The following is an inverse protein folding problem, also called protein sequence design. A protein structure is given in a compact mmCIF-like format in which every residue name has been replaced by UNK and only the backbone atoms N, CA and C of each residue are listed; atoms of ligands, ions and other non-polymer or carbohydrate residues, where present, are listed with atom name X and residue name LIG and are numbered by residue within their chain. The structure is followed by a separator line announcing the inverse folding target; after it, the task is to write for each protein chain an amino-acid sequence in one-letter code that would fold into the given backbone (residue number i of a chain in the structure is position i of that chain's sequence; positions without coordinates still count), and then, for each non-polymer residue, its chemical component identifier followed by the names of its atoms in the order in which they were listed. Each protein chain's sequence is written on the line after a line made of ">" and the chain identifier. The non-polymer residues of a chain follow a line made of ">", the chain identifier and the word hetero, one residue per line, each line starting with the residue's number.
data_IF_884963001045
#
_entry.id   IF_884963001045
#
_cell.length_a   1.000
_cell.length_b   1.000
_cell.length_c   1.000
_cell.angle_alpha   90.00
_cell.angle_beta   90.00
_cell.angle_gamma   90.00
#
_symmetry.space_group_name_H-M   'P 1'
#
loop_
_entity.id
_entity.type
_entity.pdbx_description
1 polymer ?
#
# COMPACT_ATOMS: atom_id res chain seq x y z
N UNK A 1 4.80 -0.96 -29.75
CA UNK A 1 4.52 -2.27 -29.70
C UNK A 1 2.96 -1.81 -29.32
N UNK A 2 2.38 -2.78 -29.75
CA UNK A 2 0.67 -2.61 -29.66
C UNK A 2 0.23 -3.70 -28.62
N UNK A 3 0.53 -3.47 -27.38
CA UNK A 3 -0.41 -4.80 -26.22
C UNK A 3 -1.55 -4.47 -26.19
N UNK A 4 -1.98 -5.93 -26.88
CA UNK A 4 -3.76 -6.05 -26.98
C UNK A 4 -4.39 -6.70 -25.68
N UNK A 5 -2.94 -7.62 -25.02
CA UNK A 5 -3.42 -8.80 -24.66
C UNK A 5 -2.40 -8.83 -23.48
N UNK A 6 -2.55 -8.34 -22.12
CA UNK A 6 -2.08 -8.74 -21.17
C UNK A 6 -2.23 -9.60 -19.81
N UNK A 7 -1.10 -10.16 -19.36
CA UNK A 7 -1.41 -11.58 -18.44
C UNK A 7 -0.25 -11.04 -17.60
N UNK A 8 -1.62 -11.27 -16.37
CA UNK A 8 -1.33 -10.51 -14.97
C UNK A 8 -0.99 -12.44 -14.38
N UNK A 9 0.31 -12.49 -13.64
CA UNK A 9 0.43 -13.59 -12.95
C UNK A 9 0.58 -13.43 -11.27
N UNK A 10 -0.02 -13.62 -10.59
CA UNK A 10 -0.27 -13.67 -8.95
C UNK A 10 -1.61 -13.08 -8.58
N UNK A 11 -2.55 -13.05 -7.75
CA UNK A 11 -3.40 -12.95 -7.41
C UNK A 11 -3.46 -12.11 -5.91
N UNK A 12 -2.38 -11.56 -5.14
CA UNK A 12 -2.18 -10.52 -4.40
C UNK A 12 -2.39 -9.62 -4.32
N UNK A 13 -2.30 -8.58 -3.33
CA UNK A 13 -2.79 -6.98 -3.62
C UNK A 13 -2.41 -6.65 -4.64
N UNK A 14 -0.81 -7.29 -5.07
CA UNK A 14 -0.44 -6.23 -6.05
C UNK A 14 -1.19 -7.16 -7.42
N UNK A 15 -1.25 -8.21 -8.07
CA UNK A 15 -1.92 -8.83 -8.83
C UNK A 15 -3.43 -7.93 -9.16
N UNK A 16 -4.09 -8.00 -7.92
CA UNK A 16 -5.62 -6.63 -8.48
C UNK A 16 -5.86 -5.80 -8.39
N UNK A 17 -4.57 -5.04 -7.95
CA UNK A 17 -4.28 -3.28 -7.85
C UNK A 17 -4.08 -3.12 -9.60
N UNK A 18 -3.25 -4.16 -10.12
CA UNK A 18 -2.48 -3.79 -11.30
C UNK A 18 -3.71 -4.07 -11.93
N UNK A 19 -4.09 -5.32 -12.61
CA UNK A 19 -5.74 -5.42 -12.54
C UNK A 19 -6.76 -4.04 -12.57
N UNK A 20 -6.96 -3.84 -11.38
CA UNK A 20 -7.77 -2.83 -11.13
C UNK A 20 -7.37 -1.34 -11.90
N UNK A 21 -6.13 -1.17 -11.80
CA UNK A 21 -5.34 0.23 -12.92
C UNK A 21 -5.72 -0.14 -14.21
N UNK A 22 -5.52 -1.21 -14.66
CA UNK A 22 -5.13 -1.70 -16.28
C UNK A 22 -6.33 -1.48 -16.74
N UNK A 23 -7.72 -1.97 -16.28
CA UNK A 23 -8.73 -2.37 -16.76
C UNK A 23 -9.49 -1.09 -17.08
N UNK A 24 -9.07 -0.07 -15.94
CA UNK A 24 -9.60 1.24 -15.70
C UNK A 24 -8.90 1.91 -16.80
N UNK A 25 -7.95 2.10 -16.91
CA UNK A 25 -7.20 2.38 -18.13
C UNK A 25 -6.77 2.07 -19.31
N UNK A 26 -7.05 1.09 -19.32
CA UNK A 26 -7.18 0.57 -20.75
C UNK A 26 -8.45 -0.57 -21.20
N UNK A 27 -9.61 -0.11 -20.90
CA UNK A 27 -11.15 -0.92 -20.89
C UNK A 27 -11.44 -2.06 -22.27
N UNK A 28 -10.33 -1.82 -23.39
CA UNK A 28 -10.54 -2.18 -24.52
C UNK A 28 -9.12 -3.28 -24.42
N UNK A 29 -8.78 -3.59 -23.36
CA UNK A 29 -7.66 -4.24 -23.84
C UNK A 29 -7.88 -5.84 -22.98
N UNK A 30 -7.52 -7.09 -23.31
CA UNK A 30 -7.86 -8.23 -22.86
C UNK A 30 -7.12 -8.40 -21.88
N UNK A 31 -7.28 -8.12 -20.49
CA UNK A 31 -7.07 -8.49 -18.95
C UNK A 31 -6.75 -9.25 -18.83
N UNK A 32 -6.05 -10.69 -18.64
CA UNK A 32 -6.25 -12.03 -17.86
C UNK A 32 -5.43 -11.88 -16.33
N UNK A 33 -6.15 -12.27 -15.38
CA UNK A 33 -5.39 -12.36 -13.80
C UNK A 33 -5.52 -13.97 -14.08
N UNK A 34 -4.21 -14.72 -13.69
CA UNK A 34 -3.57 -16.47 -13.38
C UNK A 34 -3.04 -16.55 -11.97
N UNK A 35 -3.81 -16.82 -11.05
CA UNK A 35 -3.91 -17.11 -9.61
C UNK A 35 -3.82 -18.64 -9.28
N UNK A 36 -2.44 -19.17 -8.18
CA UNK A 36 -2.50 -20.56 -8.19
C UNK A 36 -4.05 -20.53 -6.41
N UNK A 37 -4.59 -21.80 -7.26
CA UNK A 37 -5.62 -21.89 -6.00
C UNK A 37 -5.36 -21.94 -4.70
N UNK A 38 -4.18 -22.45 -4.49
CA UNK A 38 -3.54 -22.55 -2.88
C UNK A 38 -2.88 -22.83 -2.25
N UNK A 39 -2.14 -21.22 -3.02
CA UNK A 39 -1.50 -20.24 -2.43
C UNK A 39 -1.83 -19.36 -1.33
N UNK A 40 -1.95 -19.39 -0.02
CA UNK A 40 -2.52 -18.44 0.69
C UNK A 40 -2.00 -16.74 0.28
N UNK A 41 -2.80 -16.14 -0.08
CA UNK A 41 -2.56 -14.72 0.14
C UNK A 41 -1.85 -14.46 1.39
N UNK A 42 -0.44 -13.89 1.19
CA UNK A 42 0.18 -13.38 2.55
C UNK A 42 0.01 -12.07 2.82
N UNK A 43 -1.42 -12.12 3.77
CA UNK A 43 -2.04 -10.98 3.48
C UNK A 43 -1.61 -10.19 5.31
N UNK A 44 -0.99 -9.83 5.61
CA UNK A 44 -0.45 -9.70 7.29
C UNK A 44 -1.22 -8.43 7.43
N UNK A 45 -2.12 -7.85 7.23
CA UNK A 45 -2.97 -6.64 7.55
C UNK A 45 -2.25 -5.74 6.93
N UNK A 46 -2.32 -4.54 5.45
CA UNK A 46 -2.07 -3.40 4.95
C UNK A 46 -2.21 -2.42 5.51
N UNK A 47 -0.92 -1.54 6.05
CA UNK A 47 -0.82 -0.27 6.49
C UNK A 47 -0.22 0.50 5.13
N UNK A 48 -1.43 1.04 4.97
CA UNK A 48 -0.66 1.91 3.45
C UNK A 48 -0.12 3.36 4.03
N UNK A 49 0.13 3.96 2.90
CA UNK A 49 0.64 5.47 3.26
C UNK A 49 -0.18 6.58 1.81
N UNK A 50 -0.24 7.74 2.20
CA UNK A 50 -0.99 8.99 1.24
C UNK A 50 -1.32 8.35 -0.07
N UNK A 51 -0.90 7.60 -0.88
CA UNK A 51 -0.39 7.76 -2.04
C UNK A 51 -1.52 6.50 -2.60
N UNK A 52 -2.28 5.69 -1.44
CA UNK A 52 -3.04 4.71 -1.78
C UNK A 52 -4.53 5.84 -1.96
N UNK A 53 -4.64 7.15 -1.73
CA UNK A 53 -6.24 7.74 -2.14
C UNK A 53 -5.75 8.21 -3.38
N UNK A 54 -4.54 8.61 -3.90
CA UNK A 54 -4.54 9.58 -5.20
C UNK A 54 -4.37 7.87 -6.11
N UNK A 55 -4.03 6.99 -6.22
CA UNK A 55 -4.64 5.46 -6.68
C UNK A 55 -5.76 5.16 -6.52
N UNK A 56 -6.81 5.10 -5.57
CA UNK A 56 -8.22 5.30 -5.48
C UNK A 56 -8.84 6.44 -6.10
N UNK A 57 -8.11 7.40 -6.14
CA UNK A 57 -9.10 8.51 -7.33
C UNK A 57 -8.67 8.30 -8.91
N UNK A 58 -7.28 7.54 -9.01
CA UNK A 58 -7.31 7.14 -10.21
C UNK A 58 -7.67 6.49 -10.85
N UNK A 59 -8.60 5.50 -10.13
CA UNK A 59 -9.18 4.16 -10.56
C UNK A 59 -10.68 4.89 -10.60
N UNK A 60 -10.81 5.67 -10.04
CA UNK A 60 -12.33 6.25 -9.56
C UNK A 60 -12.85 5.04 -8.73
N UNK A 61 -12.49 4.76 -7.95
CA UNK A 61 -12.80 3.70 -6.61
C UNK A 61 -13.09 4.85 -5.09
N UNK A 62 -14.08 4.99 -4.36
CA UNK A 62 -14.21 5.71 -2.94
C UNK A 62 -14.10 4.64 -1.73
N UNK A 63 -13.43 5.22 -0.96
CA UNK A 63 -13.24 4.40 0.53
C UNK A 63 -13.98 3.65 0.76
N UNK A 64 -15.89 4.26 0.65
CA UNK A 64 -16.73 4.36 0.76
C UNK A 64 -17.20 2.65 0.53
N UNK A 65 -17.16 2.22 -0.83
CA UNK A 65 -17.27 1.35 -1.52
C UNK A 65 -16.52 0.30 -0.50
N UNK A 66 -15.65 0.31 -0.29
CA UNK A 66 -15.26 -0.70 0.48
C UNK A 66 -14.73 -1.09 1.88
N UNK A 67 -14.65 0.22 2.23
CA UNK A 67 -14.43 0.27 4.11
C UNK A 67 -14.45 -0.20 4.90
N UNK A 68 -16.37 -0.76 4.88
CA UNK A 68 -17.25 -1.85 5.63
C UNK A 68 -16.60 -3.76 5.48
N UNK A 69 -15.91 -4.31 4.00
CA UNK A 69 -16.05 -5.56 3.78
C UNK A 69 -14.55 -5.95 3.31
N UNK A 70 -13.68 -4.60 4.00
CA UNK A 70 -12.22 -5.12 4.39
C UNK A 70 -11.88 -5.00 5.62
N UNK A 71 -12.65 -4.43 6.30
CA UNK A 71 -12.38 -4.15 7.93
C UNK A 71 -11.46 -2.84 7.93
N UNK A 72 -11.47 -1.79 6.92
CA UNK A 72 -10.62 -1.03 6.78
C UNK A 72 -10.72 -0.01 7.61
N UNK A 73 -9.65 0.90 8.37
CA UNK A 73 -10.08 1.86 9.30
C UNK A 73 -8.74 3.20 8.31
N UNK A 74 -9.19 4.29 9.12
CA UNK A 74 -8.19 5.46 8.99
C UNK A 74 -7.32 5.78 9.34
N UNK A 75 -6.27 5.84 8.55
CA UNK A 75 -4.54 6.06 9.63
C UNK A 75 -4.25 7.13 8.94
N UNK A 76 -4.09 8.33 10.38
CA UNK A 76 -3.17 9.19 10.15
C UNK A 76 -1.98 9.91 10.45
N UNK A 77 -1.22 8.56 10.95
CA UNK A 77 -0.11 8.94 11.11
C UNK A 77 0.62 7.34 11.50
N UNK A 78 2.22 7.34 11.83
CA UNK A 78 3.19 6.51 12.08
C UNK A 78 3.75 6.30 13.36
N UNK A 79 3.33 5.85 14.76
CA UNK A 79 4.06 6.01 15.68
C UNK A 79 5.38 5.38 15.65
N UNK A 80 6.31 5.74 15.71
CA UNK A 80 7.26 4.81 16.46
C UNK A 80 7.82 4.77 17.92
N UNK A 81 8.00 3.49 18.69
CA UNK A 81 8.10 3.21 19.75
C UNK A 81 9.08 2.56 19.56
N UNK A 82 9.92 3.22 20.93
CA UNK A 82 11.67 2.46 21.21
C UNK A 82 12.37 2.46 19.67
N UNK A 83 11.73 3.39 19.08
CA UNK A 83 12.47 3.15 17.42
C UNK A 83 14.22 4.20 17.93
N UNK A 84 14.56 5.12 18.51
CA UNK A 84 15.88 5.73 18.41
C UNK A 84 16.44 5.43 20.28
N UNK A 85 15.21 5.56 21.38
CA UNK A 85 15.58 5.33 22.58
C UNK A 85 14.70 4.40 23.22
N UNK A 86 15.14 3.51 24.02
CA UNK A 86 14.18 2.70 24.64
C UNK A 86 13.51 3.93 25.45
N UNK A 87 11.83 3.37 25.90
CA UNK A 87 11.05 4.19 26.70
C UNK A 87 10.20 5.56 26.23
N UNK A 88 11.12 5.80 24.75
CA UNK A 88 10.50 7.60 24.09
C UNK A 88 9.40 6.75 22.78
N UNK A 89 8.87 7.70 22.67
CA UNK A 89 7.95 7.21 21.25
C UNK A 89 8.03 8.75 20.38
N UNK A 90 7.61 8.99 19.19
CA UNK A 90 6.89 9.92 18.39
C UNK A 90 5.96 9.39 17.40
N UNK A 91 5.32 10.27 16.68
CA UNK A 91 4.42 10.14 15.59
C UNK A 91 4.91 11.01 14.67
N UNK A 92 4.79 10.39 13.24
CA UNK A 92 5.33 11.03 11.99
C UNK A 92 3.63 11.66 11.38
N UNK A 93 2.90 12.34 11.46
CA UNK A 93 1.62 12.40 10.72
C UNK A 93 1.70 12.93 9.35
N UNK A 94 0.71 12.02 9.20
CA UNK A 94 0.78 12.36 7.31
C UNK A 94 -0.10 14.21 6.94
N UNK A 95 0.61 14.27 6.08
CA UNK A 95 0.47 15.44 5.48
C UNK A 95 1.30 16.62 5.70
N UNK A 96 1.00 18.05 6.18
CA UNK A 96 2.26 19.19 5.97
C UNK A 96 1.83 19.63 7.27
N UNK A 97 2.59 20.08 7.91
CA UNK A 97 3.18 21.08 9.12
C UNK A 97 1.89 22.02 8.53
N UNK A 98 1.11 22.98 9.33
CA UNK A 98 0.37 24.01 9.18
C UNK A 98 0.74 24.71 10.37
N UNK A 99 2.10 25.62 10.00
CA UNK A 99 2.05 27.05 10.78
C UNK A 99 1.53 27.95 10.69
N UNK A 100 1.24 28.51 11.62
CA UNK A 100 0.41 29.60 12.03
C UNK A 100 0.63 30.99 11.06
N UNK A 101 -0.02 30.86 10.09
CA UNK A 101 0.65 32.05 8.81
C UNK A 101 2.36 32.17 8.74
N UNK A 102 2.54 33.46 8.62
CA UNK A 102 4.21 33.69 8.69
C UNK A 102 5.12 33.54 9.44
N UNK A 103 4.20 33.39 10.60
CA UNK A 103 4.95 34.26 12.19
C UNK A 103 5.86 32.58 12.75
N UNK A 104 5.23 31.62 12.56
CA UNK A 104 6.18 30.38 13.09
C UNK A 104 6.15 29.35 11.92
N UNK A 105 7.84 29.31 12.22
CA UNK A 105 8.79 27.93 11.54
C UNK A 105 9.30 26.66 12.06
N UNK A 106 8.98 25.83 10.58
CA UNK A 106 10.04 24.40 12.02
C UNK A 106 10.90 24.58 12.46
N UNK A 107 12.01 25.72 12.23
CA UNK A 107 12.98 26.21 13.06
C UNK A 107 12.69 26.68 14.94
N UNK A 108 11.46 27.25 14.69
CA UNK A 108 11.30 28.20 16.17
C UNK A 108 10.85 26.68 17.05
N UNK A 109 10.76 25.60 16.83
CA UNK A 109 10.66 24.62 17.91
C UNK A 109 11.89 24.11 18.02
N UNK A 110 12.37 24.28 16.55
CA UNK A 110 14.16 23.37 17.49
C UNK A 110 14.51 24.68 18.08
N UNK A 111 14.44 25.83 18.33
CA UNK A 111 15.15 26.96 18.94
C UNK A 111 14.67 26.91 20.15
N UNK A 112 12.99 26.34 20.29
CA UNK A 112 12.41 25.66 22.06
C UNK A 112 13.31 24.75 22.56
N UNK A 113 13.57 23.54 21.44
CA UNK A 113 13.86 23.00 21.85
C UNK A 113 15.41 22.65 22.75
N UNK A 114 16.75 23.54 21.72
CA UNK A 114 17.45 23.84 22.53
C UNK A 114 17.58 24.73 22.82
N UNK A 115 16.69 25.83 24.00
CA UNK A 115 16.69 26.63 25.32
C UNK A 115 15.81 25.90 25.93
N UNK A 116 15.30 24.65 25.65
CA UNK A 116 14.81 23.69 26.75
C UNK A 116 14.58 22.72 26.62
N UNK A 117 15.76 21.98 26.65
CA UNK A 117 16.27 20.10 26.68
C UNK A 117 15.44 19.51 26.98
N UNK A 118 14.58 19.90 27.93
CA UNK A 118 13.65 19.06 28.82
C UNK A 118 11.94 18.96 27.94
N UNK A 119 11.77 19.68 26.66
CA UNK A 119 11.00 19.44 25.87
C UNK A 119 11.18 18.11 25.21
N UNK A 120 9.61 17.34 25.20
CA UNK A 120 9.79 16.12 24.59
C UNK A 120 9.89 15.95 23.27
N UNK A 121 9.93 15.46 22.60
CA UNK A 121 10.50 15.34 21.33
C UNK A 121 8.93 15.07 19.89
N UNK A 122 8.51 14.31 21.14
CA UNK A 122 6.79 13.82 20.76
C UNK A 122 6.04 15.71 20.11
N UNK A 123 6.67 16.66 21.03
CA UNK A 123 6.00 17.76 20.78
C UNK A 123 5.94 18.36 19.69
N UNK A 124 7.12 17.83 19.11
CA UNK A 124 7.42 18.78 17.15
C UNK A 124 5.89 18.23 16.77
N UNK A 125 5.58 17.04 16.50
CA UNK A 125 4.47 16.74 15.87
C UNK A 125 2.86 17.33 16.25
N UNK A 126 2.90 17.18 17.65
CA UNK A 126 1.98 17.95 18.39
C UNK A 126 1.60 19.43 18.23
N UNK A 127 2.65 20.72 17.89
CA UNK A 127 2.60 21.74 17.76
C UNK A 127 2.33 21.67 16.26
N UNK A 128 3.18 20.86 15.47
CA UNK A 128 3.45 21.12 13.65
C UNK A 128 1.81 20.94 12.94
N UNK A 129 1.12 19.82 13.67
CA UNK A 129 0.50 19.02 12.86
C UNK A 129 -0.94 19.31 14.00
N UNK A 130 -2.33 19.80 13.09
CA UNK A 130 -3.60 19.60 13.80
C UNK A 130 -4.20 18.12 13.72
N UNK A 131 -3.93 17.61 12.71
CA UNK A 131 -3.94 16.04 13.34
C UNK A 131 -3.97 15.46 14.54
N UNK A 132 -2.97 15.47 14.98
CA UNK A 132 -2.52 15.27 16.65
C UNK A 132 -3.64 15.45 17.65
N UNK A 133 -4.22 16.46 17.48
CA UNK A 133 -5.50 16.36 18.11
C UNK A 133 -6.42 15.46 18.12
N UNK A 134 -6.71 14.55 17.08
CA UNK A 134 -7.51 13.44 16.68
C UNK A 134 -6.79 12.19 17.16
N UNK A 135 -5.48 12.32 16.52
CA UNK A 135 -4.64 10.85 17.20
C UNK A 135 -4.78 10.93 18.44
N UNK A 136 -4.29 11.83 19.21
CA UNK A 136 -3.89 12.16 20.73
C UNK A 136 -5.51 11.58 21.65
N UNK A 137 -6.81 11.82 20.91
CA UNK A 137 -7.57 11.54 21.42
C UNK A 137 -8.79 10.03 21.01
N UNK A 138 -8.22 9.29 20.18
CA UNK A 138 -8.61 8.27 19.70
C UNK A 138 -9.78 9.03 18.52
N UNK A 139 -10.05 9.73 18.21
CA UNK A 139 -11.06 10.19 17.18
C UNK A 139 -11.15 10.76 16.15
N UNK A 140 -11.98 10.41 15.14
CA UNK A 140 -11.64 11.03 13.78
C UNK A 140 -13.33 11.86 13.48
N UNK A 141 -13.09 12.96 12.43
CA UNK A 141 -13.87 13.92 12.15
C UNK A 141 -13.83 14.16 10.59
N UNK A 142 -14.67 14.59 10.02
CA UNK A 142 -14.50 14.84 8.76
C UNK A 142 -14.71 16.03 8.74
N UNK A 143 -15.61 16.85 9.85
CA UNK A 143 -15.88 18.05 10.10
C UNK A 143 -14.89 18.60 10.75
N UNK A 144 -13.86 18.10 10.91
CA UNK A 144 -12.69 19.18 11.76
C UNK A 144 -11.87 19.59 10.74
N UNK A 145 -11.73 19.41 9.44
CA UNK A 145 -11.20 19.41 7.82
C UNK A 145 -11.35 21.20 8.12
N UNK A 146 -12.83 21.75 8.56
CA UNK A 146 -12.99 23.20 8.47
C UNK A 146 -12.14 24.37 9.42
N UNK A 147 -12.22 23.00 10.98
CA UNK A 147 -12.02 24.23 11.83
C UNK A 147 -10.13 23.74 11.90
N UNK A 148 -9.49 22.34 11.63
CA UNK A 148 -8.50 22.32 12.07
C UNK A 148 -7.33 22.13 10.87
N UNK A 149 -7.75 22.95 9.53
CA UNK A 149 -7.23 22.96 8.16
C UNK A 149 -6.70 21.93 7.80
N UNK A 150 -7.43 20.86 7.72
CA UNK A 150 -7.18 19.30 7.85
C UNK A 150 -7.40 19.04 6.18
N UNK A 151 -6.74 18.31 5.53
CA UNK A 151 -6.67 17.61 4.03
C UNK A 151 -6.86 16.55 4.38
N UNK A 152 -7.78 15.45 4.23
CA UNK A 152 -8.32 14.25 4.27
C UNK A 152 -7.63 13.76 3.53
N UNK A 153 -7.80 14.08 1.92
CA UNK A 153 -7.06 13.39 1.16
C UNK A 153 -5.54 13.19 1.19
N UNK A 154 -4.94 14.50 1.51
CA UNK A 154 -3.44 14.37 1.28
C UNK A 154 -3.24 14.30 2.75
N UNK A 155 -3.37 14.18 4.01
CA UNK A 155 -2.85 13.82 4.99
C UNK A 155 -3.56 12.72 5.78
N UNK A 156 -4.21 11.76 5.24
CA UNK A 156 -4.48 10.59 5.83
C UNK A 156 -4.19 8.98 4.66
N UNK A 157 -4.00 7.92 5.24
CA UNK A 157 -4.10 6.85 4.77
C UNK A 157 -5.28 5.96 5.49
N UNK A 158 -4.61 4.49 4.92
CA UNK A 158 -5.91 3.76 5.28
C UNK A 158 -4.85 2.41 6.37
N UNK A 159 -5.65 1.93 6.72
CA UNK A 159 -5.36 0.76 7.29
C UNK A 159 -6.29 -0.65 6.65
N UNK A 160 -6.22 -1.76 5.97
CA UNK A 160 -7.54 -3.00 5.95
C UNK A 160 -6.76 -4.33 5.73
N UNK A 161 -7.52 -5.18 5.71
CA UNK A 161 -6.91 -6.75 5.89
C UNK A 161 -6.71 -6.36 4.02
N UNK A 162 -5.58 -6.76 4.26
CA UNK A 162 -5.12 -7.62 2.22
C UNK A 162 -5.74 -8.22 1.69
N UNK A 163 -6.19 -9.86 2.13
CA UNK A 163 -6.57 -10.60 1.60
C UNK A 163 -7.90 -9.89 1.61
N UNK A 164 -8.86 -9.50 2.46
CA UNK A 164 -10.30 -9.03 1.79
C UNK A 164 -10.19 -7.51 1.23
N UNK A 165 -9.74 -6.89 1.03
CA UNK A 165 -9.22 -6.21 0.01
C UNK A 165 -9.22 -6.65 -1.15
N UNK A 166 -8.34 -7.70 -1.50
CA UNK A 166 -7.77 -8.04 -2.73
C UNK A 166 -9.16 -8.81 -3.33
N UNK A 167 -9.66 -9.79 -2.26
CA UNK A 167 -10.94 -10.44 -2.96
C UNK A 167 -12.30 -9.73 -3.26
N UNK A 168 -12.31 -8.16 -2.16
CA UNK A 168 -13.43 -7.41 -2.88
C UNK A 168 -13.19 -6.33 -4.31
N UNK A 169 -11.47 -6.24 -4.70
CA UNK A 169 -11.30 -5.73 -5.60
C UNK A 169 -11.68 -6.90 -6.70
N UNK A 170 -11.18 -8.41 -6.92
CA UNK A 170 -11.37 -9.26 -7.74
C UNK A 170 -13.26 -9.56 -7.95
N UNK A 171 -13.74 -9.29 -7.14
CA UNK A 171 -15.25 -9.88 -7.03
C UNK A 171 -16.34 -8.75 -7.41
N UNK A 172 -15.63 -7.37 -7.19
CA UNK A 172 -16.92 -5.93 -7.15
C UNK A 172 -16.47 -5.27 -7.84
N UNK A 173 -14.70 -5.06 -8.49
CA UNK A 173 -14.40 -4.22 -9.19
C UNK A 173 -13.75 -4.73 -10.86
N UNK A 174 -13.26 -5.45 -10.61
CA UNK A 174 -12.21 -6.05 -11.68
C UNK A 174 -12.55 -7.34 -12.44
N UNK A 175 -13.81 -8.21 -12.25
CA UNK A 175 -14.24 -9.16 -12.75
C UNK A 175 -15.25 -8.65 -13.27
N UNK A 176 -16.20 -7.52 -12.99
CA UNK A 176 -17.32 -7.18 -13.85
C UNK A 176 -16.97 -5.83 -14.69
N UNK A 177 -15.83 -5.40 -14.81
CA UNK A 177 -15.01 -4.83 -16.11
C UNK A 177 -14.86 -5.27 -17.16
N UNK A 178 -14.44 -6.78 -16.71
CA UNK A 178 -14.14 -7.79 -17.92
C UNK A 178 -12.46 -8.56 -17.34
N UNK A 179 -12.09 -8.15 -16.52
CA UNK A 179 -10.87 -8.72 -16.03
C UNK A 179 -11.42 -10.27 -16.13
N UNK A 180 -10.30 -11.44 -17.02
CA UNK A 180 -10.42 -12.30 -16.97
C UNK A 180 -9.89 -13.58 -15.60
N UNK A 181 -10.47 -14.06 -14.80
CA UNK A 181 -9.72 -14.73 -14.03
C UNK A 181 -9.81 -16.29 -13.91
N UNK A 182 -8.26 -17.09 -14.08
CA UNK A 182 -8.12 -18.08 -13.97
C UNK A 182 -7.46 -18.41 -12.73
N UNK A 183 -7.95 -19.50 -11.90
CA UNK A 183 -7.45 -20.56 -10.92
C UNK A 183 -6.53 -21.52 -11.62
N UNK A 184 -5.38 -21.55 -11.54
CA UNK A 184 -4.35 -22.49 -12.05
C UNK A 184 -2.88 -22.68 -11.51
N UNK A 185 -2.62 -23.66 -11.22
CA UNK A 185 -1.01 -23.96 -11.04
C UNK A 185 -0.51 -23.78 -11.83
N UNK A 186 0.40 -22.76 -11.84
CA UNK A 186 1.74 -22.56 -12.96
C UNK A 186 2.42 -23.72 -12.77
N UNK A 187 2.77 -24.17 -14.31
CA UNK A 187 3.95 -25.49 -13.93
C UNK A 187 4.72 -25.16 -15.25
N UNK A 188 4.09 -24.58 -16.29
CA UNK A 188 4.81 -23.94 -17.46
C UNK A 188 5.06 -22.69 -18.02
N UNK A 189 5.83 -21.97 -17.76
CA UNK A 189 6.50 -21.42 -18.44
C UNK A 189 7.14 -21.01 -19.67
N UNK A 190 7.24 -20.55 -20.74
CA UNK A 190 8.26 -20.50 -21.83
C UNK A 190 8.59 -18.89 -21.94
N UNK A 191 9.91 -18.86 -22.49
CA UNK A 191 10.47 -17.82 -22.59
C UNK A 191 12.24 -18.17 -22.10
N UNK A 192 12.94 -17.13 -22.16
CA UNK A 192 14.51 -16.58 -22.23
C UNK A 192 14.97 -15.35 -21.80
N UNK A 193 16.05 -14.78 -21.81
CA UNK A 193 16.31 -13.76 -21.57
C UNK A 193 16.73 -12.77 -22.92
N UNK A 194 16.63 -13.08 -23.86
CA UNK A 194 16.76 -12.48 -25.16
C UNK A 194 15.15 -12.39 -25.32
N UNK A 195 14.02 -13.30 -25.53
CA UNK A 195 12.89 -13.12 -25.99
C UNK A 195 12.07 -12.52 -24.91
N UNK A 196 12.29 -12.94 -23.52
CA UNK A 196 11.07 -12.23 -22.60
C UNK A 196 10.50 -13.67 -22.06
N UNK A 197 9.57 -13.33 -21.46
CA UNK A 197 8.19 -14.99 -21.34
C UNK A 197 7.42 -14.33 -22.68
N UNK A 198 7.11 -15.78 -23.08
CA UNK A 198 6.77 -15.60 -24.58
C UNK A 198 5.20 -16.49 -24.07
N UNK A 199 5.08 -17.64 -23.11
CA UNK A 199 3.56 -18.27 -22.77
C UNK A 199 3.96 -18.82 -21.25
N UNK A 200 2.78 -18.64 -20.44
CA UNK A 200 2.35 -19.38 -19.42
C UNK A 200 1.09 -19.51 -19.37
N UNK A 201 1.48 -21.27 -19.03
CA UNK A 201 0.34 -22.47 -18.88
C UNK A 201 -0.55 -22.40 -20.51
N UNK A 202 0.20 -22.42 -21.74
CA UNK A 202 -0.39 -22.24 -22.82
C UNK A 202 -1.56 -21.00 -23.14
N UNK A 203 -1.33 -19.86 -22.14
CA UNK A 203 -1.62 -18.19 -22.46
C UNK A 203 -0.66 -17.46 -22.99
N UNK A 204 -0.86 -17.07 -24.64
CA UNK A 204 -0.07 -16.38 -25.01
C UNK A 204 -0.29 -14.83 -24.95
N UNK A 205 0.34 -13.92 -24.39
CA UNK A 205 0.01 -12.28 -24.36
C UNK A 205 1.48 -11.51 -24.78
N UNK A 206 1.34 -9.97 -24.93
CA UNK A 206 1.72 -9.38 -25.74
C UNK A 206 2.92 -8.71 -24.14
N UNK A 207 2.06 -8.66 -23.17
CA UNK A 207 2.76 -8.38 -22.03
C UNK A 207 2.48 -9.33 -20.62
N UNK A 208 3.64 -9.62 -19.80
CA UNK A 208 3.26 -10.54 -18.61
C UNK A 208 4.08 -9.59 -17.72
N UNK A 209 3.24 -9.52 -16.68
CA UNK A 209 3.27 -8.62 -15.32
C UNK A 209 3.33 -9.72 -13.96
N UNK A 210 4.75 -9.75 -13.42
CA UNK A 210 4.73 -11.11 -12.52
C UNK A 210 4.79 -10.30 -11.03
N UNK A 211 3.60 -10.70 -10.76
CA UNK A 211 3.00 -10.57 -9.27
C UNK A 211 2.46 -11.37 -8.20
N UNK A 212 3.81 -12.11 -8.08
CA UNK A 212 3.66 -13.67 -7.51
C UNK A 212 5.03 -13.46 -6.47
N UNK A 213 5.06 -12.23 -5.91
CA UNK A 213 5.70 -11.88 -4.64
C UNK A 213 7.45 -11.99 -4.58
N UNK A 214 7.51 -12.58 -3.47
CA UNK A 214 9.41 -13.18 -3.40
C UNK A 214 9.25 -14.35 -3.76
N UNK A 215 8.35 -14.91 -4.67
CA UNK A 215 8.66 -16.34 -5.83
C UNK A 215 9.24 -15.56 -7.30
N UNK A 216 8.76 -14.54 -7.67
CA UNK A 216 8.97 -13.76 -8.61
C UNK A 216 9.32 -15.29 -9.70
N UNK A 217 8.32 -15.78 -9.95
CA UNK A 217 8.43 -16.88 -11.20
C UNK A 217 8.53 -16.64 -12.58
N UNK A 218 8.12 -15.77 -12.91
CA UNK A 218 8.40 -15.14 -14.31
C UNK A 218 10.42 -14.53 -14.54
N UNK A 219 9.98 -13.79 -13.36
CA UNK A 219 11.82 -13.55 -13.31
C UNK A 219 12.38 -14.22 -13.05
N UNK A 220 12.53 -15.44 -12.26
CA UNK A 220 12.88 -16.56 -11.94
C UNK A 220 13.62 -17.13 -13.22
N UNK A 221 12.52 -17.78 -14.62
CA UNK A 221 12.86 -18.00 -15.40
C UNK A 221 13.59 -17.39 -16.38
N UNK A 222 13.75 -16.15 -16.29
CA UNK A 222 14.54 -15.19 -17.40
C UNK A 222 15.95 -15.34 -16.27
N UNK A 223 16.02 -16.10 -15.61
CA UNK A 223 17.60 -16.14 -14.54
C UNK A 223 18.10 -14.73 -14.05
N UNK A 224 17.44 -14.09 -13.70
CA UNK A 224 17.91 -13.05 -12.34
C UNK A 224 18.36 -13.92 -11.32
N UNK A 225 19.09 -12.77 -11.22
CA UNK A 225 19.86 -13.91 -9.84
C UNK A 225 19.33 -12.70 -8.89
N UNK A 226 19.43 -13.25 -7.48
CA UNK A 226 19.06 -12.65 -6.11
C UNK A 226 20.21 -11.85 -5.89
N UNK A 227 20.18 -10.51 -5.35
CA UNK A 227 21.21 -9.68 -4.66
C UNK A 227 20.92 -9.83 -3.16
N UNK A 228 22.12 -10.53 -2.62
CA UNK A 228 21.92 -10.62 -1.26
C UNK A 228 22.17 -8.94 -0.55
N UNK A 229 21.43 -8.28 0.36
CA UNK A 229 21.99 -7.27 1.44
C UNK A 229 21.59 -7.54 2.79
N UNK A 230 22.00 -9.15 3.19
CA UNK A 230 22.21 -9.48 4.24
C UNK A 230 23.40 -8.72 5.38
N UNK A 231 24.19 -8.36 4.74
CA UNK A 231 25.43 -7.48 5.77
C UNK A 231 25.06 -6.33 5.95
N UNK A 232 23.80 -5.58 5.03
CA UNK A 232 23.47 -4.12 5.34
C UNK A 232 22.07 -4.48 6.07
N UNK A 233 21.24 -4.99 5.85
CA UNK A 233 19.72 -5.55 6.29
C UNK A 233 19.62 -6.85 6.93
N UNK A 234 20.35 -7.01 8.17
CA UNK A 234 20.58 -8.11 9.04
C UNK A 234 18.81 -8.93 8.90
N UNK A 235 17.60 -7.81 8.91
CA UNK A 235 16.28 -9.12 9.10
C UNK A 235 16.45 -9.54 7.67
N UNK A 236 15.73 -10.73 8.11
CA UNK A 236 15.44 -11.81 6.85
C UNK A 236 14.06 -12.51 7.35
N UNK A 237 13.30 -12.48 8.20
CA UNK A 237 12.13 -13.26 8.94
C UNK A 237 11.02 -12.05 9.24
N UNK A 238 10.19 -12.47 9.24
CA UNK A 238 9.03 -11.12 9.96
C UNK A 238 8.03 -12.80 10.25
N UNK A 239 7.37 -12.19 12.02
CA UNK A 239 6.08 -13.28 11.90
C UNK A 239 4.89 -12.21 12.38
N UNK A 240 3.59 -12.50 11.05
CA UNK A 240 2.33 -11.62 11.71
C UNK A 240 2.00 -12.40 12.21
N UNK A 241 1.06 -11.91 13.22
CA UNK A 241 0.08 -12.86 14.21
C UNK A 241 -0.86 -11.40 14.18
N UNK A 242 -2.28 -11.80 14.67
CA UNK A 242 -2.91 -11.17 15.17
C UNK A 242 -3.73 -10.88 16.23
N UNK A 243 -3.37 -9.88 16.61
CA UNK A 243 -3.62 -9.60 18.06
C UNK A 243 -5.03 -9.28 18.28
N UNK A 244 -5.84 -9.83 18.92
CA UNK A 244 -7.43 -8.98 19.23
C UNK A 244 -7.13 -7.60 19.94
N UNK A 245 -8.35 -6.63 19.79
CA UNK A 245 -8.12 -5.40 20.40
C UNK A 245 -8.34 -5.81 21.53
N UNK A 246 -8.04 -4.66 22.33
CA UNK A 246 -8.75 -4.88 23.93
C UNK A 246 -9.72 -4.00 24.50
#
# INVERSE_FOLDING_TARGET
>A
MKSDKILIVGGGSAGWMTAATLITKFPNKDITLIEHPEIPLSGVGESTLGQIKQWLNYIGLHEKDFIKETDATIKLSIKFTDFYKKGESFHYPFGSPQLAGNLFKTNDWWFKKIKDPSTPNSNFAETMYPVMSMINQNKFSLKSQVELNFDYQNSSALHFDAIKFSIWLRDKFCIPKGVKHILKKITKIEGDQENGITNVEDLDADLYIDCTGSHGVLMGKLQHGWINYGDILPNNRAIATHIPYK
#
